data_IF_710029871527
#
_entry.id   IF_710029871527
#
_cell.length_a   1.000
_cell.length_b   1.000
_cell.length_c   1.000
_cell.angle_alpha   90.00
_cell.angle_beta   90.00
_cell.angle_gamma   90.00
#
_symmetry.space_group_name_H-M   'P 1'
#
loop_
_entity.id
_entity.type
_entity.pdbx_description
1 polymer ?
#
# COMPACT_ATOMS: atom_id res chain seq x y z
N UNK A 1 -17.60 5.33 22.38
CA UNK A 1 -16.44 5.64 22.92
C UNK A 1 -15.50 4.50 21.96
N UNK A 2 -15.67 3.42 22.32
CA UNK A 2 -14.93 2.07 22.03
C UNK A 2 -14.38 2.22 20.42
N UNK A 3 -15.05 2.82 19.49
CA UNK A 3 -14.46 2.73 18.11
C UNK A 3 -13.35 3.62 18.05
N UNK A 4 -12.95 4.95 18.47
CA UNK A 4 -11.95 5.21 18.32
C UNK A 4 -10.37 4.66 18.88
N UNK A 5 -10.70 4.09 20.20
CA UNK A 5 -9.39 4.04 20.71
C UNK A 5 -8.97 2.67 19.78
N UNK A 6 -9.51 2.05 19.43
CA UNK A 6 -8.76 0.76 18.65
C UNK A 6 -8.19 1.31 17.29
N UNK A 7 -8.65 2.10 16.47
CA UNK A 7 -7.88 2.79 15.28
C UNK A 7 -7.25 3.45 15.53
N UNK A 8 -7.04 4.50 16.40
CA UNK A 8 -5.75 4.75 17.11
C UNK A 8 -4.59 3.94 17.17
N UNK A 9 -5.02 3.02 18.21
CA UNK A 9 -4.43 1.98 18.84
C UNK A 9 -3.32 0.88 17.35
N UNK A 10 -4.16 0.89 16.33
CA UNK A 10 -3.73 -0.07 15.43
C UNK A 10 -2.74 0.69 14.30
N UNK A 11 -3.36 2.34 14.10
CA UNK A 11 -2.02 3.11 13.55
C UNK A 11 -0.75 3.40 13.97
N UNK A 12 -0.68 3.30 15.70
CA UNK A 12 0.03 3.39 16.56
C UNK A 12 1.04 2.19 16.30
N UNK A 13 0.40 1.00 16.46
CA UNK A 13 1.18 -0.32 16.20
C UNK A 13 1.45 -0.37 14.30
N UNK A 14 0.94 -0.55 13.57
CA UNK A 14 1.36 0.11 12.05
C UNK A 14 2.59 0.86 11.95
N UNK A 15 2.78 1.80 12.67
CA UNK A 15 3.61 3.16 12.44
C UNK A 15 4.93 2.38 13.48
N UNK A 16 5.04 2.15 13.90
CA UNK A 16 5.76 1.05 14.69
C UNK A 16 6.34 0.18 14.57
N UNK A 17 5.95 -0.63 13.34
CA UNK A 17 6.43 -1.81 12.92
C UNK A 17 7.26 -1.42 11.38
N UNK A 18 8.07 -2.24 11.21
CA UNK A 18 8.99 -2.40 9.87
C UNK A 18 7.85 -2.29 8.77
N UNK A 19 6.75 -2.74 8.73
CA UNK A 19 5.34 -3.06 7.69
C UNK A 19 4.66 -1.75 7.48
N UNK A 20 4.47 -1.49 6.05
CA UNK A 20 4.09 -0.46 5.69
C UNK A 20 3.07 -0.45 4.62
N UNK A 21 1.65 -0.21 5.03
CA UNK A 21 0.14 -0.60 4.80
C UNK A 21 0.07 0.79 3.38
N UNK A 22 -0.15 -0.33 2.47
CA UNK A 22 -1.01 0.67 0.99
C UNK A 22 -1.87 0.16 0.95
N UNK A 23 -2.97 1.06 0.66
CA UNK A 23 -4.41 0.74 -0.04
C UNK A 23 -4.17 1.45 -1.23
N UNK A 24 -4.73 0.68 -2.62
CA UNK A 24 -4.19 0.96 -3.97
C UNK A 24 -5.59 0.63 -5.00
N UNK A 25 -5.81 1.98 -5.86
CA UNK A 25 -6.74 1.64 -6.45
C UNK A 25 -6.24 0.46 -7.83
N UNK A 26 -7.40 -0.45 -7.93
CA UNK A 26 -7.63 -1.07 -9.27
C UNK A 26 -7.15 -0.47 -10.60
N UNK A 27 -6.72 0.47 -10.59
CA UNK A 27 -6.39 1.05 -11.86
C UNK A 27 -4.57 0.67 -12.62
N UNK A 28 -4.16 1.43 -13.76
CA UNK A 28 -3.05 1.49 -13.98
C UNK A 28 -1.55 1.92 -13.94
N UNK A 29 -1.06 1.25 -12.69
CA UNK A 29 0.06 1.70 -11.97
C UNK A 29 0.08 1.29 -10.58
N UNK A 30 -1.25 1.31 -9.96
CA UNK A 30 -1.43 1.28 -8.81
C UNK A 30 -1.97 2.64 -7.81
N UNK A 31 -2.54 3.57 -8.24
CA UNK A 31 -2.40 4.72 -7.65
C UNK A 31 -2.77 4.75 -5.88
N UNK A 32 -2.59 5.32 -5.32
CA UNK A 32 -1.99 4.88 -3.95
C UNK A 32 -3.38 6.04 -2.95
N UNK A 33 -4.59 5.23 -2.90
CA UNK A 33 -5.60 5.99 -1.53
C UNK A 33 -5.06 6.39 -0.05
N UNK A 34 -4.36 4.82 0.44
CA UNK A 34 -3.89 5.42 1.52
C UNK A 34 -2.40 4.97 1.73
N UNK A 35 -1.38 5.35 2.35
CA UNK A 35 -0.32 5.11 3.03
C UNK A 35 0.07 5.46 4.16
N UNK A 36 0.27 4.40 4.88
CA UNK A 36 0.65 4.67 6.90
C UNK A 36 2.07 5.36 6.70
N UNK A 37 2.36 6.64 7.76
CA UNK A 37 2.79 7.31 8.15
C UNK A 37 4.42 7.01 8.12
N UNK A 38 4.40 5.56 8.63
CA UNK A 38 5.54 5.27 8.33
C UNK A 38 6.01 4.87 6.82
N UNK A 39 5.78 4.98 6.42
CA UNK A 39 6.20 5.27 5.02
C UNK A 39 7.78 6.24 4.60
N UNK A 40 7.52 6.88 5.30
CA UNK A 40 8.67 7.99 5.69
C UNK A 40 10.21 6.79 5.75
N UNK A 41 10.05 5.61 6.27
CA UNK A 41 11.10 4.86 6.60
C UNK A 41 11.68 4.14 4.70
N UNK A 42 10.45 4.43 4.16
CA UNK A 42 11.46 4.28 2.99
C UNK A 42 11.78 5.30 1.75
N UNK A 43 11.88 6.64 2.64
CA UNK A 43 12.18 8.01 1.76
C UNK A 43 11.58 8.49 1.47
N UNK A 44 10.07 8.43 1.05
CA UNK A 44 8.52 9.02 0.81
C UNK A 44 7.89 9.75 2.20
N UNK A 45 7.42 10.89 1.59
CA UNK A 45 6.30 11.04 2.40
C UNK A 45 5.03 10.64 1.53
N UNK A 46 3.77 11.08 2.39
CA UNK A 46 2.66 10.68 2.08
C UNK A 46 2.03 11.35 1.80
N UNK A 47 2.09 12.85 1.32
CA UNK A 47 1.75 13.43 0.35
C UNK A 47 2.11 12.96 -1.09
N UNK A 48 3.26 12.40 -1.44
CA UNK A 48 3.56 11.85 -2.46
C UNK A 48 2.57 11.10 -3.12
N UNK A 49 2.32 10.16 -2.41
CA UNK A 49 1.65 9.36 -2.13
C UNK A 49 -0.20 10.08 -2.86
N UNK A 50 -0.79 10.63 -1.92
CA UNK A 50 -2.17 11.00 -1.75
C UNK A 50 -2.54 12.16 -3.08
N UNK A 51 -1.14 12.84 -3.39
CA UNK A 51 -1.47 13.62 -4.41
C UNK A 51 -1.20 12.86 -5.84
N UNK A 52 -1.01 11.56 -5.78
CA UNK A 52 -0.86 10.91 -7.11
C UNK A 52 0.67 11.45 -7.81
N UNK A 53 1.37 11.83 -7.30
CA UNK A 53 2.41 12.20 -7.58
C UNK A 53 3.65 10.54 -8.09
N UNK A 54 3.46 9.87 -6.82
CA UNK A 54 4.14 8.45 -7.24
C UNK A 54 2.82 7.27 -6.81
N UNK A 55 3.20 6.38 -7.95
CA UNK A 55 2.00 5.10 -7.73
C UNK A 55 2.57 4.27 -7.11
N UNK A 56 2.31 3.36 -6.77
CA UNK A 56 2.74 2.09 -6.20
C UNK A 56 3.51 1.27 -6.82
N UNK A 57 3.37 1.48 -8.38
CA UNK A 57 4.39 0.76 -9.16
C UNK A 57 5.53 1.81 -9.57
N UNK A 58 5.87 3.13 -9.21
CA UNK A 58 7.08 3.85 -9.40
C UNK A 58 8.22 2.61 -8.33
N UNK A 59 7.26 2.43 -7.29
CA UNK A 59 8.82 2.04 -6.22
C UNK A 59 8.74 0.56 -6.00
N UNK A 60 7.90 -0.16 -6.84
CA UNK A 60 8.65 -1.59 -7.21
C UNK A 60 9.79 -1.89 -8.16
N UNK A 61 11.10 -2.06 -8.10
CA UNK A 61 12.15 -2.41 -8.70
C UNK A 61 11.58 -2.70 -10.42
N UNK A 62 12.31 -2.16 -11.37
CA UNK A 62 11.92 -2.69 -12.68
C UNK A 62 12.00 -3.66 -13.22
N UNK A 63 12.78 -4.50 -12.47
CA UNK A 63 12.93 -5.95 -12.79
C UNK A 63 11.68 -7.05 -12.55
N UNK A 64 10.98 -6.27 -11.39
CA UNK A 64 10.37 -6.99 -10.68
C UNK A 64 8.80 -6.89 -11.40
N UNK A 65 8.36 -5.43 -11.76
CA UNK A 65 7.24 -4.98 -12.18
C UNK A 65 6.43 -5.73 -12.87
N UNK A 66 7.07 -6.47 -14.27
CA UNK A 66 6.06 -7.28 -15.08
C UNK A 66 5.41 -8.55 -13.90
N UNK A 67 6.30 -9.00 -13.41
CA UNK A 67 5.92 -10.05 -12.43
C UNK A 67 4.62 -10.00 -11.50
N UNK A 68 4.92 -8.58 -10.66
CA UNK A 68 3.90 -8.09 -9.89
C UNK A 68 2.74 -7.87 -10.64
N UNK A 69 2.65 -6.38 -11.71
CA UNK A 69 1.43 -7.12 -12.79
C UNK A 69 0.55 -8.07 -13.06
N UNK A 70 1.64 -9.28 -13.24
CA UNK A 70 1.07 -10.42 -13.58
C UNK A 70 0.26 -11.05 -12.63
N UNK A 71 0.37 -11.26 -11.27
CA UNK A 71 0.23 -12.14 -10.04
C UNK A 71 -1.13 -10.76 -9.90
N UNK A 72 -0.99 -9.52 -9.54
CA UNK A 72 -1.96 -8.56 -9.11
C UNK A 72 -3.23 -8.92 -10.21
N UNK A 73 -3.31 -9.01 -11.63
CA UNK A 73 -4.03 -9.07 -12.71
C UNK A 73 -4.88 -10.81 -12.53
N UNK A 74 -4.05 -11.95 -12.52
CA UNK A 74 -4.39 -13.14 -11.88
C UNK A 74 -5.30 -12.95 -10.27
N UNK A 75 -4.78 -12.51 -9.80
CA UNK A 75 -5.20 -12.41 -8.09
C UNK A 75 -6.27 -11.78 -8.05
N UNK A 76 -6.45 -11.05 -9.01
CA UNK A 76 -8.07 -9.62 -9.13
C UNK A 76 -9.25 -10.28 -9.55
N UNK A 77 -9.00 -11.35 -10.70
CA UNK A 77 -9.75 -12.54 -11.67
C UNK A 77 -10.43 -13.33 -10.88
N UNK A 78 -9.11 -13.53 -10.40
CA UNK A 78 -9.83 -15.42 -9.41
C UNK A 78 -10.53 -15.02 -8.02
N UNK A 79 -10.19 -14.06 -7.82
CA UNK A 79 -10.99 -13.67 -6.48
C UNK A 79 -10.60 -13.92 -5.31
N UNK A 80 -9.28 -14.34 -5.18
CA UNK A 80 -8.59 -14.71 -4.29
C UNK A 80 -8.02 -14.34 -2.75
N UNK A 81 -8.38 -14.72 -1.90
CA UNK A 81 -8.28 -14.20 -0.70
C UNK A 81 -7.59 -14.20 -0.09
N UNK A 82 -7.07 -15.39 -0.19
CA UNK A 82 -5.36 -15.69 0.49
C UNK A 82 -4.09 -15.31 0.12
N UNK A 83 -3.57 -14.20 1.26
CA UNK A 83 -2.24 -13.55 1.22
C UNK A 83 -1.56 -14.60 1.67
N UNK A 84 -0.64 -15.68 0.84
CA UNK A 84 0.58 -16.22 1.07
C UNK A 84 1.92 -16.04 0.18
#
# INVERSE_FOLDING_TARGET
MAKLDVKTELESVINNSPAVVFLCKTEEGWPVEFVSDNVVKLGYSVEDFESGCVKYADIIHPDDLEYVNSEVVKNSEEGNTEYT
#
